data_IF_544816737317
#
_entry.id   IF_544816737317
#
_cell.length_a   1.000
_cell.length_b   1.000
_cell.length_c   1.000
_cell.angle_alpha   90.00
_cell.angle_beta   90.00
_cell.angle_gamma   90.00
#
_symmetry.space_group_name_H-M   'P 1'
#
loop_
_entity.id
_entity.type
_entity.pdbx_description
1 polymer ?
#
# COMPACT_ATOMS: atom_id res chain seq x y z
N UNK A 1 -12.62 43.03 0.24
CA UNK A 1 -13.45 41.78 -0.14
C UNK A 1 -13.52 40.31 -0.98
N UNK A 2 -13.38 41.21 -1.95
CA UNK A 2 -12.73 40.46 -3.02
C UNK A 2 -11.29 39.68 -2.80
N UNK A 3 -10.40 40.15 -2.14
CA UNK A 3 -9.02 39.50 -2.01
C UNK A 3 -9.15 38.39 -0.79
N UNK A 4 -9.97 38.87 -0.18
CA UNK A 4 -10.29 38.03 1.35
C UNK A 4 -11.07 36.32 0.59
N UNK A 5 -12.25 36.55 0.01
CA UNK A 5 -13.15 35.44 -0.32
C UNK A 5 -11.59 34.75 -1.60
N UNK A 6 -10.65 35.11 -2.16
CA UNK A 6 -9.70 34.78 -3.37
C UNK A 6 -8.72 33.47 -1.67
N UNK A 7 -8.09 34.49 -1.17
CA UNK A 7 -7.55 33.71 -0.09
C UNK A 7 -8.50 32.25 0.43
N UNK A 8 -9.62 32.15 0.97
CA UNK A 8 -10.10 31.38 1.81
C UNK A 8 -10.61 30.45 0.47
N UNK A 9 -10.76 30.64 -0.34
CA UNK A 9 -10.80 29.70 -1.35
C UNK A 9 -9.63 28.99 -2.04
N UNK A 10 -8.94 29.83 -2.17
CA UNK A 10 -7.24 28.70 -2.48
C UNK A 10 -6.99 27.59 -1.11
N UNK A 11 -7.35 28.68 0.19
CA UNK A 11 -6.98 27.57 1.15
C UNK A 11 -7.60 26.39 1.21
N UNK A 12 -9.22 26.40 0.96
CA UNK A 12 -9.77 25.19 0.68
C UNK A 12 -9.78 24.12 -0.49
N UNK A 13 -9.13 24.64 -1.26
CA UNK A 13 -8.38 24.22 -2.83
C UNK A 13 -7.36 23.02 -2.31
N UNK A 14 -5.88 23.90 -0.91
CA UNK A 14 -5.08 23.09 -0.91
C UNK A 14 -5.46 22.16 -0.25
N UNK A 15 -6.48 22.68 0.77
CA UNK A 15 -6.73 21.21 1.81
C UNK A 15 -7.53 20.27 1.07
N UNK A 16 -8.43 20.37 -0.08
CA UNK A 16 -9.14 19.00 -0.19
C UNK A 16 -7.88 18.39 -1.26
N UNK A 17 -7.02 19.07 -1.70
CA UNK A 17 -5.52 18.64 -3.08
C UNK A 17 -4.58 17.38 -1.55
N UNK A 18 -4.13 17.70 -0.47
CA UNK A 18 -4.04 17.24 0.76
C UNK A 18 -4.39 16.07 0.98
N UNK A 19 -5.71 16.28 1.15
CA UNK A 19 -6.74 14.97 1.71
C UNK A 19 -6.95 13.72 0.44
N UNK A 20 -7.08 14.39 -0.95
CA UNK A 20 -6.47 13.30 -2.23
C UNK A 20 -4.98 12.54 -2.04
N UNK A 21 -4.16 13.64 -1.38
CA UNK A 21 -2.96 13.10 -1.97
C UNK A 21 -2.88 12.05 -0.99
N UNK A 22 -2.68 12.04 0.67
CA UNK A 22 -2.99 11.16 1.28
C UNK A 22 -3.51 10.15 1.28
N UNK A 23 -5.00 10.22 0.64
CA UNK A 23 -6.00 8.90 0.18
C UNK A 23 -5.14 8.21 -1.15
N UNK A 24 -4.74 9.08 -2.14
CA UNK A 24 -3.93 8.29 -3.21
C UNK A 24 -2.53 7.37 -2.52
N UNK A 25 -1.68 8.10 -1.73
CA UNK A 25 -0.60 7.74 -1.12
C UNK A 25 -1.00 6.22 -0.60
N UNK A 26 -2.36 6.27 0.37
CA UNK A 26 -3.12 5.26 0.94
C UNK A 26 -3.17 4.00 0.26
N UNK A 27 -3.56 4.13 -0.87
CA UNK A 27 -4.24 3.06 -2.08
C UNK A 27 -2.83 2.83 -2.70
N UNK A 28 -2.09 3.82 -2.70
CA UNK A 28 -0.64 3.06 -3.01
C UNK A 28 -0.05 2.21 -2.80
N UNK A 29 -0.04 2.38 -1.15
CA UNK A 29 0.61 1.60 -0.35
C UNK A 29 0.02 0.12 0.02
N UNK A 30 -1.44 0.12 -0.16
CA UNK A 30 -2.40 -1.22 0.37
C UNK A 30 -2.03 -1.80 -0.97
N UNK A 31 -1.88 -1.46 -2.45
CA UNK A 31 -1.49 -2.38 -3.02
C UNK A 31 -0.24 -3.00 -3.59
N UNK A 32 0.44 -2.56 -2.64
CA UNK A 32 1.94 -3.38 -2.55
C UNK A 32 2.32 -4.11 -1.03
N UNK A 33 3.49 -4.99 -1.18
CA UNK A 33 3.64 -5.51 -0.25
C UNK A 33 5.13 -5.67 -0.03
N UNK A 34 5.32 -5.04 0.92
CA UNK A 34 7.20 -4.23 1.14
C UNK A 34 7.50 -6.04 2.04
N UNK A 35 8.81 -6.49 1.92
CA UNK A 35 8.90 -7.26 2.81
C UNK A 35 10.55 -6.99 3.45
N UNK A 36 11.47 -6.17 2.83
CA UNK A 36 12.43 -5.46 3.30
C UNK A 36 12.33 -4.18 3.89
N UNK A 37 13.07 -3.84 4.95
CA UNK A 37 13.47 -2.77 5.52
C UNK A 37 13.99 -1.91 5.05
N UNK A 38 15.19 -2.40 3.84
CA UNK A 38 15.43 -1.35 3.14
C UNK A 38 15.34 -0.53 2.41
N UNK A 39 13.35 -0.29 2.01
CA UNK A 39 12.93 0.71 1.24
C UNK A 39 12.59 1.69 2.11
N UNK A 40 12.03 1.31 3.44
CA UNK A 40 11.90 2.43 4.93
C UNK A 40 13.47 3.22 4.96
N UNK A 41 14.71 2.80 5.16
CA UNK A 41 15.83 3.42 5.22
C UNK A 41 15.81 4.55 3.70
N UNK A 42 15.42 4.12 2.62
CA UNK A 42 15.63 5.10 1.60
C UNK A 42 14.86 6.23 1.77
N UNK A 43 13.38 5.66 2.02
CA UNK A 43 12.53 6.50 1.87
C UNK A 43 12.84 7.51 3.24
N UNK A 44 13.39 7.43 4.17
CA UNK A 44 14.09 8.21 5.68
C UNK A 44 15.16 9.14 4.42
N UNK A 45 16.23 8.54 4.03
CA UNK A 45 17.45 9.34 3.77
C UNK A 45 16.65 10.46 2.75
N UNK A 46 15.60 10.12 1.58
CA UNK A 46 14.80 11.27 0.51
C UNK A 46 14.47 12.12 1.59
N UNK A 47 13.71 11.82 2.20
CA UNK A 47 12.65 13.08 3.38
C UNK A 47 13.89 14.00 3.85
N UNK A 48 14.80 13.14 4.54
CA UNK A 48 15.74 13.94 5.25
C UNK A 48 16.21 15.23 4.58
N UNK A 49 16.67 14.72 3.02
CA UNK A 49 17.48 15.30 1.76
C UNK A 49 16.55 16.53 1.44
N UNK A 50 15.47 16.19 1.20
CA UNK A 50 14.21 17.00 1.13
C UNK A 50 13.93 17.91 1.81
N UNK A 51 14.15 17.72 3.15
CA UNK A 51 13.63 18.57 4.28
C UNK A 51 14.96 19.30 4.11
N UNK A 52 16.05 18.94 4.52
CA UNK A 52 17.02 20.06 4.39
C UNK A 52 17.21 20.68 3.07
N UNK A 53 16.76 20.09 1.78
CA UNK A 53 16.45 21.42 0.57
C UNK A 53 15.34 22.49 0.84
N UNK A 54 14.22 22.05 1.69
CA UNK A 54 13.11 22.89 1.84
C UNK A 54 13.68 23.89 2.92
N UNK A 55 13.99 23.62 3.54
CA UNK A 55 14.76 24.23 5.36
C UNK A 55 15.76 25.44 4.40
N UNK A 56 16.43 25.31 3.15
CA UNK A 56 17.03 26.27 2.86
C UNK A 56 16.46 27.37 2.16
N UNK A 57 14.85 26.89 1.48
CA UNK A 57 14.37 28.00 0.84
C UNK A 57 12.62 27.95 1.47
N UNK A 58 12.30 27.60 2.37
CA UNK A 58 11.23 27.47 2.93
C UNK A 58 11.44 27.99 4.52
N UNK A 59 10.37 28.85 4.83
CA UNK A 59 9.98 29.09 6.63
C UNK A 59 9.91 28.01 7.18
N UNK A 60 8.87 26.73 6.91
CA UNK A 60 7.94 25.91 7.82
C UNK A 60 8.45 24.65 7.19
N UNK A 61 9.43 24.16 8.40
CA UNK A 61 9.61 22.67 8.46
C UNK A 61 8.53 21.83 8.16
N UNK A 62 7.95 21.65 8.97
CA UNK A 62 6.73 20.74 9.04
C UNK A 62 6.19 20.61 7.32
N UNK A 63 5.66 21.49 7.17
CA UNK A 63 4.56 21.26 5.77
C UNK A 63 5.58 20.99 4.73
N UNK A 64 6.71 21.43 4.53
CA UNK A 64 7.41 20.68 3.93
C UNK A 64 8.21 19.51 3.97
N UNK A 65 7.93 18.70 5.36
CA UNK A 65 8.00 17.20 5.31
C UNK A 65 7.32 16.56 4.70
N UNK A 66 6.30 16.61 5.39
CA UNK A 66 4.66 16.29 4.53
C UNK A 66 4.52 16.13 3.15
N UNK A 67 4.63 17.22 2.95
CA UNK A 67 4.91 17.54 1.52
C UNK A 67 5.52 16.52 0.68
N UNK A 68 6.77 16.76 0.82
CA UNK A 68 8.25 16.04 0.09
C UNK A 68 7.69 14.54 0.27
N UNK A 69 7.38 14.08 1.43
CA UNK A 69 6.47 12.64 1.42
C UNK A 69 5.57 12.37 1.03
N UNK A 70 4.96 12.68 0.75
CA UNK A 70 3.51 12.05 -0.05
C UNK A 70 3.96 12.67 -1.20
N UNK A 71 4.52 13.89 -2.22
CA UNK A 71 5.28 13.56 -3.88
C UNK A 71 5.67 12.47 -3.70
N UNK A 72 7.32 12.18 -2.89
CA UNK A 72 7.66 11.16 -2.91
C UNK A 72 7.28 9.89 -3.38
N UNK A 73 6.00 9.60 -2.11
CA UNK A 73 5.46 8.50 -2.16
C UNK A 73 4.58 8.19 -3.39
N UNK A 74 4.16 9.11 -3.85
CA UNK A 74 2.83 9.36 -4.99
C UNK A 74 3.67 8.83 -6.51
N UNK A 75 5.10 10.08 -6.30
CA UNK A 75 6.13 9.91 -7.55
C UNK A 75 6.68 8.37 -7.87
N UNK A 76 7.20 7.89 -6.43
CA UNK A 76 7.38 6.51 -6.35
C UNK A 76 6.42 5.04 -6.85
N UNK A 77 5.57 5.37 -6.23
CA UNK A 77 4.40 4.61 -6.15
C UNK A 77 3.59 4.49 -8.03
N UNK A 78 3.75 5.63 -8.11
CA UNK A 78 2.96 5.21 -9.58
C UNK A 78 4.32 5.12 -10.46
N UNK A 79 5.10 5.37 -10.39
CA UNK A 79 6.56 4.92 -11.19
C UNK A 79 6.43 3.06 -11.32
N UNK A 80 6.66 2.67 -9.96
CA UNK A 80 6.19 1.02 -9.42
C UNK A 80 4.83 0.26 -10.19
N UNK A 81 4.08 0.98 -9.80
CA UNK A 81 2.58 0.33 -10.40
C UNK A 81 2.64 0.42 -12.33
N UNK A 82 3.58 1.57 -12.24
CA UNK A 82 3.69 1.76 -14.39
C UNK A 82 4.24 0.52 -14.77
N UNK A 83 5.44 0.18 -13.82
CA UNK A 83 6.57 -0.70 -14.17
C UNK A 83 5.61 -1.79 -13.87
N UNK A 84 5.02 -2.22 -12.91
CA UNK A 84 4.62 -3.57 -12.55
C UNK A 84 3.67 -3.96 -14.03
N UNK A 85 2.98 -3.07 -14.56
CA UNK A 85 2.00 -3.10 -15.55
C UNK A 85 2.83 -4.16 -16.85
N UNK A 86 3.94 -4.08 -16.75
CA UNK A 86 4.77 -4.42 -17.84
C UNK A 86 5.68 -6.29 -17.84
N UNK A 87 5.29 -6.35 -16.15
CA UNK A 87 5.83 -7.20 -15.75
C UNK A 87 4.77 -8.45 -15.45
N UNK A 88 5.82 -9.97 -15.82
CA UNK A 88 4.65 -11.02 -15.68
C UNK A 88 4.41 -11.57 -14.56
N UNK A 89 3.20 -11.88 -14.37
CA UNK A 89 2.56 -11.89 -13.12
C UNK A 89 3.16 -13.09 -12.53
N UNK A 90 3.34 -13.61 -11.37
CA UNK A 90 3.98 -14.97 -10.63
C UNK A 90 2.43 -15.04 -9.29
N UNK A 91 2.30 -16.15 -9.36
CA UNK A 91 1.36 -16.75 -8.54
C UNK A 91 2.01 -17.47 -7.37
N UNK A 92 1.45 -17.25 -5.97
CA UNK A 92 2.48 -17.45 -4.21
C UNK A 92 1.05 -18.36 -4.20
N UNK A 93 1.32 -19.90 -3.17
CA UNK A 93 0.36 -19.81 -2.42
C UNK A 93 0.96 -19.86 -1.10
N UNK A 94 0.41 -19.33 -0.26
CA UNK A 94 0.88 -19.01 1.24
C UNK A 94 -0.41 -19.72 1.78
N UNK A 95 -0.24 -20.16 3.24
CA UNK A 95 -1.45 -20.81 3.99
C UNK A 95 -1.91 -19.46 4.71
N UNK A 96 -3.54 -19.23 5.06
CA UNK A 96 -4.34 -18.78 5.59
C UNK A 96 -4.13 -18.53 7.02
N UNK A 97 -3.75 -18.07 7.50
CA UNK A 97 -3.30 -17.68 9.06
C UNK A 97 -4.47 -17.59 10.15
N UNK A 98 -5.39 -16.30 9.23
CA UNK A 98 -6.86 -16.07 9.95
C UNK A 98 -7.79 -15.29 9.11
N UNK A 99 -8.52 -15.10 9.53
CA UNK A 99 -9.60 -14.27 9.10
C UNK A 99 -10.51 -12.84 9.91
N UNK A 100 -11.33 -12.09 9.50
CA UNK A 100 -11.61 -10.99 10.25
C UNK A 100 -13.16 -10.75 9.68
N UNK A 101 -14.42 -10.95 10.02
CA UNK A 101 -15.59 -10.20 9.44
C UNK A 101 -16.35 -9.65 10.13
N UNK A 102 -15.69 -8.45 10.99
CA UNK A 102 -15.98 -6.82 11.05
C UNK A 102 -16.40 -6.02 10.02
N UNK A 103 -17.36 -5.07 10.28
CA UNK A 103 -17.54 -4.14 8.83
C UNK A 103 -16.82 -4.53 7.35
N UNK A 104 -15.45 -4.74 7.76
CA UNK A 104 -14.84 -5.28 6.46
C UNK A 104 -14.01 -7.01 6.57
N UNK A 105 -14.48 -7.68 5.91
CA UNK A 105 -13.49 -8.69 5.84
C UNK A 105 -12.59 -8.85 5.61
N UNK A 106 -11.50 -9.26 6.15
CA UNK A 106 -9.97 -9.34 6.11
C UNK A 106 -9.58 -10.68 6.56
N UNK A 107 -8.17 -11.10 5.65
CA UNK A 107 -7.46 -11.97 5.74
C UNK A 107 -6.47 -11.88 6.05
N UNK A 108 -5.86 -12.90 7.13
CA UNK A 108 -4.49 -13.02 7.83
C UNK A 108 -3.72 -14.09 7.05
N UNK A 109 -1.96 -13.36 6.29
CA UNK A 109 -1.33 -14.31 5.40
C UNK A 109 -0.17 -13.98 6.07
N UNK A 110 0.79 -14.69 5.99
CA UNK A 110 2.49 -14.53 5.66
C UNK A 110 3.07 -14.76 4.88
N UNK A 111 4.05 -14.19 4.18
CA UNK A 111 4.07 -13.99 2.46
C UNK A 111 5.78 -13.54 3.18
N UNK A 112 6.85 -14.46 2.56
CA UNK A 112 8.44 -14.55 3.40
C UNK A 112 8.56 -13.51 4.56
N UNK A 113 8.31 -14.36 5.52
CA UNK A 113 8.24 -14.24 7.06
C UNK A 113 7.88 -13.09 7.51
N UNK A 114 6.82 -12.15 6.70
CA UNK A 114 6.32 -10.94 7.27
C UNK A 114 4.51 -11.54 7.20
N UNK A 115 4.01 -10.79 8.01
CA UNK A 115 2.58 -10.87 8.53
C UNK A 115 2.17 -9.85 7.48
N UNK A 116 0.81 -10.25 7.09
CA UNK A 116 0.08 -9.08 5.78
C UNK A 116 -1.57 -9.40 6.50
N UNK A 117 -2.02 -7.87 6.39
CA UNK A 117 -3.81 -7.98 6.67
C UNK A 117 -4.03 -7.54 5.35
N UNK A 118 -4.93 -8.23 4.66
CA UNK A 118 -5.52 -7.46 3.48
C UNK A 118 -7.42 -7.31 3.54
N UNK A 119 -8.23 -6.37 2.88
CA UNK A 119 -9.34 -6.96 2.68
C UNK A 119 -9.78 -7.47 1.84
N UNK A 120 -10.55 -8.58 1.97
CA UNK A 120 -11.44 -9.44 1.07
C UNK A 120 -12.36 -10.23 1.31
N UNK A 121 -12.92 -10.21 0.38
CA UNK A 121 -15.10 -10.82 0.57
C UNK A 121 -14.54 -11.96 0.59
N UNK A 122 -15.30 -12.51 1.54
CA UNK A 122 -15.51 -14.25 2.62
C UNK A 122 -17.02 -14.31 2.23
N UNK A 123 -17.90 -13.58 1.38
CA UNK A 123 -19.25 -14.08 1.35
C UNK A 123 -19.77 -15.56 0.65
N UNK A 124 -18.55 -15.70 -0.03
CA UNK A 124 -18.86 -16.92 -1.20
C UNK A 124 -18.34 -18.22 -0.50
N UNK A 125 -17.87 -18.15 0.50
CA UNK A 125 -16.61 -18.98 1.72
C UNK A 125 -17.39 -19.51 2.79
N UNK A 126 -17.51 -21.08 3.14
CA UNK A 126 -18.13 -21.36 4.17
C UNK A 126 -16.34 -21.26 4.90
N UNK A 127 -17.23 -20.44 6.07
CA UNK A 127 -16.46 -19.92 7.22
C UNK A 127 -15.87 -20.82 7.65
N UNK A 128 -16.64 -21.69 8.14
CA UNK A 128 -16.31 -22.74 9.18
C UNK A 128 -15.25 -23.83 8.58
N UNK A 129 -13.99 -23.81 9.60
CA UNK A 129 -12.83 -24.25 9.45
C UNK A 129 -12.24 -23.46 8.23
N UNK A 130 -12.37 -22.69 7.60
CA UNK A 130 -11.62 -22.08 6.54
C UNK A 130 -10.07 -21.77 6.40
N UNK A 131 -9.37 -21.94 7.01
CA UNK A 131 -8.13 -21.59 7.56
C UNK A 131 -7.24 -22.73 7.40
N UNK A 132 -8.13 -23.93 7.77
CA UNK A 132 -7.83 -25.11 7.89
C UNK A 132 -8.12 -26.01 6.05
N UNK A 133 -8.88 -24.94 5.07
CA UNK A 133 -9.67 -25.82 4.40
C UNK A 133 -8.92 -24.74 2.97
N UNK A 134 -8.61 -23.74 2.96
CA UNK A 134 -7.86 -22.42 2.16
C UNK A 134 -6.81 -22.35 2.26
N UNK A 135 -5.86 -21.96 1.13
CA UNK A 135 -4.80 -21.63 0.77
C UNK A 135 -5.05 -19.91 0.08
N UNK A 136 -4.23 -19.06 0.43
CA UNK A 136 -3.84 -17.67 -0.20
C UNK A 136 -3.65 -17.63 -1.61
N UNK A 137 -3.55 -18.19 -2.33
CA UNK A 137 -2.87 -17.33 -3.61
C UNK A 137 -2.65 -15.82 -4.16
N UNK A 138 -1.72 -15.57 -4.19
CA UNK A 138 -1.10 -14.40 -4.22
C UNK A 138 -0.56 -13.99 -5.76
N UNK A 139 -1.71 -13.00 -6.79
CA UNK A 139 -0.91 -12.76 -7.94
C UNK A 139 0.16 -11.63 -7.68
N UNK A 140 1.16 -11.75 -7.95
CA UNK A 140 2.25 -10.71 -7.85
C UNK A 140 3.06 -10.30 -9.25
N UNK A 141 3.06 -9.17 -8.63
CA UNK A 141 4.37 -8.73 -9.81
C UNK A 141 5.68 -7.81 -9.04
N UNK A 142 6.77 -8.61 -9.38
CA UNK A 142 8.15 -8.02 -8.62
C UNK A 142 8.48 -6.89 -9.69
N UNK A 143 8.39 -5.17 -8.83
CA UNK A 143 8.66 -4.08 -9.71
C UNK A 143 10.05 -3.90 -9.21
N UNK A 144 10.69 -4.64 -8.15
CA UNK A 144 12.03 -4.11 -7.38
C UNK A 144 12.10 -5.15 -6.50
N UNK A 145 13.34 -5.79 -6.08
CA UNK A 145 13.44 -6.66 -4.95
C UNK A 145 13.03 -7.12 -4.25
N UNK A 146 12.35 -7.51 -3.56
CA UNK A 146 11.50 -7.49 -2.00
C UNK A 146 10.15 -6.47 -2.37
N UNK A 147 9.52 -5.87 -3.34
CA UNK A 147 8.34 -5.45 -3.20
C UNK A 147 7.59 -5.81 -4.10
N UNK A 148 6.54 -6.11 -3.78
CA UNK A 148 5.52 -6.91 -4.82
C UNK A 148 4.27 -5.90 -4.97
N UNK A 149 4.03 -5.67 -6.10
CA UNK A 149 2.52 -5.36 -6.49
C UNK A 149 1.24 -6.38 -6.54
N UNK A 150 0.41 -6.10 -6.00
CA UNK A 150 -0.55 -7.21 -5.71
C UNK A 150 -1.62 -6.74 -7.35
N UNK A 151 -1.78 -7.54 -8.09
CA UNK A 151 -2.44 -8.15 -9.50
C UNK A 151 -3.86 -8.52 -8.68
N UNK A 152 -4.16 -9.52 -7.63
CA UNK A 152 -5.22 -10.25 -7.47
C UNK A 152 -4.86 -11.27 -5.94
N UNK A 153 -6.17 -11.36 -5.67
CA UNK A 153 -5.79 -12.32 -4.22
C UNK A 153 -7.15 -13.41 -4.24
N UNK A 154 -6.73 -14.57 -4.25
CA UNK A 154 -8.03 -15.50 -4.23
C UNK A 154 -7.84 -17.29 -3.34
N UNK A 155 -8.81 -17.28 -2.72
CA UNK A 155 -8.65 -18.13 -1.70
C UNK A 155 -8.77 -19.87 -2.37
N UNK A 156 -7.51 -20.34 -3.06
CA UNK A 156 -8.01 -21.72 -3.31
C UNK A 156 -7.70 -22.94 -2.06
N UNK A 157 -8.69 -24.25 -2.45
CA UNK A 157 -8.97 -25.16 -1.84
C UNK A 157 -8.06 -25.84 -1.26
N UNK A 158 -7.02 -26.00 -0.28
CA UNK A 158 -5.86 -26.90 -0.16
C UNK A 158 -6.13 -28.41 -0.63
N UNK A 159 -4.97 -28.27 -1.59
CA UNK A 159 -5.21 -30.13 -1.95
C UNK A 159 -4.92 -31.10 -0.94
N UNK A 160 -5.84 -32.01 -0.47
CA UNK A 160 -5.63 -33.02 0.23
C UNK A 160 -4.54 -33.85 -0.49
N UNK A 161 -3.37 -33.45 0.49
CA UNK A 161 -2.31 -34.80 0.20
C UNK A 161 -2.81 -35.69 0.44
N UNK A 162 -3.55 -36.89 0.08
CA UNK A 162 -4.40 -37.86 0.41
C UNK A 162 -3.14 -38.65 0.70
N UNK A 163 -2.48 -39.10 1.64
CA UNK A 163 -1.56 -39.87 2.74
C UNK A 163 -1.86 -41.41 2.63
#
# INVERSE_FOLDING_TARGET
MKELFSKAKLGKLRNIFWVLLIMGCYVIYLSFLVVSFYDIGLFIIVTVVAVLYDKLIASKVFDAIVNNACIYWAVVGLSLMLRSYYLPEKIYKVPLNGFSTHRVDHIYFRFKGRAFERSFSLSDYDLSDICNRYDVELYLKEPLPTVYYISGISLCKKENVSK
#
